data_IF_035258870345
#
_entry.id   IF_035258870345
#
_cell.length_a   1.000
_cell.length_b   1.000
_cell.length_c   1.000
_cell.angle_alpha   90.00
_cell.angle_beta   90.00
_cell.angle_gamma   90.00
#
_symmetry.space_group_name_H-M   'P 1'
#
loop_
_entity.id
_entity.type
_entity.pdbx_description
1 polymer ?
#
# COMPACT_ATOMS: atom_id res chain seq x y z
N UNK A 1 34.68 44.22 47.10
CA UNK A 1 33.35 43.95 46.67
C UNK A 1 33.49 44.16 44.98
N UNK A 2 32.85 42.71 44.18
CA UNK A 2 33.28 42.72 42.69
C UNK A 2 34.46 42.28 42.44
N UNK A 3 34.53 40.91 42.35
CA UNK A 3 34.84 39.94 41.61
C UNK A 3 35.76 39.65 40.99
N UNK A 4 36.99 39.17 40.86
CA UNK A 4 37.86 39.03 40.21
C UNK A 4 37.40 37.97 39.23
N UNK A 5 37.85 37.39 37.93
CA UNK A 5 37.73 36.38 37.04
C UNK A 5 39.07 36.34 36.50
N UNK A 6 39.64 35.04 36.86
CA UNK A 6 40.81 34.89 36.59
C UNK A 6 40.16 32.88 35.87
N UNK A 7 40.83 33.01 34.82
CA UNK A 7 40.67 31.86 34.19
C UNK A 7 41.67 30.89 34.49
N UNK A 8 41.50 29.51 35.21
CA UNK A 8 42.34 28.70 35.57
C UNK A 8 42.20 27.02 34.53
N UNK A 9 42.94 27.27 33.48
CA UNK A 9 42.95 25.67 33.08
C UNK A 9 43.37 24.58 33.81
N UNK A 10 42.84 23.41 33.77
CA UNK A 10 43.16 22.35 34.67
C UNK A 10 43.51 21.02 33.21
N UNK A 11 44.67 20.44 33.33
CA UNK A 11 45.23 19.17 32.43
C UNK A 11 44.51 17.99 33.78
N UNK A 12 43.43 16.97 33.24
CA UNK A 12 43.95 15.87 34.03
C UNK A 12 45.58 14.81 33.97
N UNK A 13 45.95 14.60 35.38
CA UNK A 13 46.66 13.28 34.99
C UNK A 13 46.22 12.39 35.97
N UNK A 14 45.90 11.39 35.22
CA UNK A 14 45.39 10.11 36.38
C UNK A 14 45.96 9.51 37.95
N UNK A 15 45.22 8.56 38.37
CA UNK A 15 45.67 7.71 39.37
C UNK A 15 44.30 7.00 40.14
N UNK A 16 43.57 6.02 39.96
CA UNK A 16 43.04 5.39 41.19
C UNK A 16 41.92 4.22 40.32
N UNK A 17 42.38 3.21 40.24
CA UNK A 17 41.49 2.26 39.83
C UNK A 17 40.27 1.73 41.21
N UNK A 18 39.20 1.08 40.89
CA UNK A 18 38.21 -0.08 41.41
C UNK A 18 37.46 -0.38 39.84
N UNK A 19 37.88 -1.57 39.93
CA UNK A 19 37.24 -3.54 38.88
C UNK A 19 36.18 -2.87 39.36
N UNK A 20 35.24 -3.08 37.84
CA UNK A 20 34.20 -3.98 37.87
C UNK A 20 34.14 -4.36 36.29
N UNK A 21 34.28 -5.12 36.04
CA UNK A 21 33.73 -5.42 34.18
C UNK A 21 32.18 -6.00 33.97
N UNK A 22 31.38 -5.26 32.96
CA UNK A 22 30.87 -5.70 32.87
C UNK A 22 31.11 -5.45 31.11
N UNK A 23 30.63 -6.73 30.58
CA UNK A 23 31.23 -6.99 28.68
C UNK A 23 30.79 -6.11 27.95
N UNK A 24 31.85 -5.31 26.86
CA UNK A 24 31.73 -5.07 25.67
C UNK A 24 30.94 -5.58 25.08
N UNK A 25 30.05 -5.19 25.17
CA UNK A 25 29.46 -5.63 23.66
C UNK A 25 29.93 -4.28 22.26
N UNK A 26 30.24 -5.01 21.25
CA UNK A 26 31.07 -4.25 20.08
C UNK A 26 29.89 -3.47 19.58
N UNK A 27 29.56 -2.27 19.72
CA UNK A 27 28.42 -1.80 19.11
C UNK A 27 29.40 -1.55 17.82
N UNK A 28 28.85 -2.62 16.64
CA UNK A 28 29.23 -2.48 14.53
C UNK A 28 28.51 -1.06 14.41
N UNK A 29 29.33 -0.42 13.75
CA UNK A 29 29.35 0.74 12.90
C UNK A 29 27.85 0.47 12.28
N UNK A 30 27.09 1.41 12.29
CA UNK A 30 25.92 2.05 11.90
C UNK A 30 26.28 2.55 10.43
N UNK A 31 26.33 1.29 9.79
CA UNK A 31 26.45 1.49 8.39
C UNK A 31 25.52 2.74 7.87
N UNK A 32 26.19 3.68 7.27
CA UNK A 32 25.02 4.73 6.95
C UNK A 32 24.73 4.46 5.43
N UNK A 33 23.77 3.37 5.29
CA UNK A 33 22.82 3.67 4.01
C UNK A 33 22.90 4.85 3.40
N UNK A 34 23.84 5.26 2.18
CA UNK A 34 23.50 6.39 1.04
C UNK A 34 22.36 6.37 0.44
N UNK A 35 21.76 7.13 0.21
CA UNK A 35 20.19 7.03 -0.46
C UNK A 35 20.56 6.82 -2.08
N UNK A 36 21.49 6.51 -2.38
CA UNK A 36 21.69 5.94 -3.97
C UNK A 36 21.42 4.64 -4.37
N UNK A 37 21.15 3.97 -3.46
CA UNK A 37 20.42 2.46 -3.79
C UNK A 37 19.20 1.95 -3.41
N UNK A 38 18.22 2.46 -4.06
CA UNK A 38 16.76 2.63 -4.31
C UNK A 38 17.33 1.20 -5.73
N UNK A 39 17.34 -0.23 -5.20
CA UNK A 39 17.74 -0.94 -6.35
C UNK A 39 15.96 -0.75 -7.19
N UNK A 40 15.94 -0.74 -8.23
CA UNK A 40 15.06 -0.65 -8.97
C UNK A 40 13.79 -2.11 -8.26
N UNK A 41 12.78 -1.58 -7.99
CA UNK A 41 11.95 -2.69 -7.60
C UNK A 41 10.51 -2.44 -8.43
N UNK A 42 10.05 -3.77 -8.74
CA UNK A 42 8.44 -3.70 -9.53
C UNK A 42 7.57 -2.19 -8.52
N UNK A 43 6.65 -1.99 -9.37
CA UNK A 43 5.57 -1.11 -9.10
C UNK A 43 4.87 -1.65 -7.92
N UNK A 44 4.03 -0.94 -7.19
CA UNK A 44 3.12 -1.58 -6.59
C UNK A 44 1.47 -1.42 -6.58
N UNK A 45 1.57 -0.85 -8.32
CA UNK A 45 0.21 -0.82 -9.22
C UNK A 45 0.89 -0.23 -10.57
N UNK A 46 0.34 -1.23 -11.35
CA UNK A 46 0.97 -1.01 -12.85
C UNK A 46 0.26 -0.70 -13.55
N UNK A 47 -1.46 -1.03 -13.92
CA UNK A 47 -2.15 -0.46 -15.32
C UNK A 47 -2.95 0.71 -14.84
N UNK A 48 -2.66 1.35 -15.85
CA UNK A 48 -3.43 2.44 -16.16
C UNK A 48 -2.75 3.70 -15.34
N UNK A 49 -1.44 3.59 -14.82
CA UNK A 49 -1.03 4.23 -14.12
C UNK A 49 0.64 4.73 -14.31
N UNK A 50 0.21 6.26 -14.34
CA UNK A 50 2.00 6.72 -14.60
C UNK A 50 3.07 7.15 -13.01
N UNK A 51 3.93 7.47 -12.92
CA UNK A 51 4.92 7.82 -11.82
C UNK A 51 4.53 9.04 -12.05
N UNK A 52 4.73 9.89 -10.50
CA UNK A 52 4.63 11.16 -10.63
C UNK A 52 5.64 11.58 -8.67
N UNK A 53 6.49 12.65 -8.83
CA UNK A 53 7.08 12.86 -7.59
C UNK A 53 6.13 13.96 -7.00
N UNK A 54 6.25 13.94 -5.48
CA UNK A 54 5.63 14.63 -4.46
C UNK A 54 5.44 16.58 -4.69
N UNK A 55 6.77 16.76 -5.40
CA UNK A 55 7.24 18.65 -6.28
C UNK A 55 6.44 18.63 -7.38
N UNK A 56 6.03 17.58 -8.15
CA UNK A 56 5.42 17.65 -9.50
C UNK A 56 4.15 17.79 -9.46
N UNK A 57 3.38 17.23 -8.20
CA UNK A 57 1.86 17.24 -7.92
C UNK A 57 1.79 18.19 -7.06
N UNK A 58 2.86 19.07 -6.61
CA UNK A 58 2.48 20.17 -5.75
C UNK A 58 2.60 21.71 -6.67
N UNK A 59 3.24 21.48 -7.63
CA UNK A 59 3.65 22.81 -8.82
C UNK A 59 2.59 22.40 -9.89
N UNK A 60 2.20 21.51 -10.39
CA UNK A 60 1.69 21.27 -11.74
C UNK A 60 0.33 20.85 -11.19
N UNK A 61 -0.12 20.78 -10.38
CA UNK A 61 -1.19 19.60 -10.02
C UNK A 61 -2.49 20.83 -9.68
N UNK A 62 -3.65 21.26 -10.58
CA UNK A 62 -4.74 22.17 -10.31
C UNK A 62 -5.44 21.30 -9.24
N UNK A 63 -5.86 21.74 -7.85
CA UNK A 63 -7.33 21.32 -6.94
C UNK A 63 -8.56 21.86 -7.48
N UNK A 64 -9.42 20.55 -8.30
CA UNK A 64 -11.00 20.84 -8.52
C UNK A 64 -11.70 21.47 -6.95
N UNK A 65 -12.29 22.55 -7.23
CA UNK A 65 -13.55 22.59 -6.44
C UNK A 65 -14.95 22.24 -6.92
N UNK A 66 -15.82 21.83 -5.63
CA UNK A 66 -17.05 22.04 -5.61
C UNK A 66 -18.20 22.76 -5.96
N UNK A 67 -19.31 22.84 -6.63
CA UNK A 67 -20.11 23.76 -7.25
C UNK A 67 -20.95 24.87 -6.60
N UNK A 68 -20.20 25.09 -5.48
CA UNK A 68 -20.72 26.27 -4.26
C UNK A 68 -18.62 27.06 -4.38
N UNK A 69 -17.59 26.66 -5.35
CA UNK A 69 -16.70 27.10 -5.38
C UNK A 69 -15.67 26.79 -4.50
N UNK A 70 -16.11 25.88 -3.47
CA UNK A 70 -15.02 25.68 -1.82
C UNK A 70 -14.43 24.28 -2.50
N UNK A 71 -13.04 24.89 -2.70
CA UNK A 71 -12.07 23.80 -2.94
C UNK A 71 -11.99 22.13 -2.38
N UNK A 72 -11.96 21.27 -2.94
CA UNK A 72 -11.52 19.65 -2.26
C UNK A 72 -10.30 19.77 -1.76
N UNK A 73 -10.21 18.80 -0.62
CA UNK A 73 -8.96 18.25 -0.11
C UNK A 73 -7.72 18.54 -1.38
N UNK A 74 -6.55 18.59 -1.50
CA UNK A 74 -5.46 18.07 -2.39
C UNK A 74 -4.34 16.77 -2.25
N UNK A 75 -4.27 16.58 -3.61
CA UNK A 75 -3.76 15.19 -3.29
C UNK A 75 -2.48 14.90 -2.34
N UNK A 76 -1.49 15.99 -2.79
CA UNK A 76 -0.21 16.09 -1.39
C UNK A 76 -0.70 16.64 -0.30
N UNK A 77 -1.93 17.20 -0.15
CA UNK A 77 -2.13 17.66 1.80
C UNK A 77 -2.76 16.11 2.18
N UNK A 78 -3.52 15.42 1.48
CA UNK A 78 -3.84 13.79 1.74
C UNK A 78 -2.33 12.91 1.85
N UNK A 79 -1.62 13.04 1.19
CA UNK A 79 -0.37 12.17 1.15
C UNK A 79 0.80 12.53 2.47
N UNK A 80 0.69 14.33 2.37
CA UNK A 80 1.22 14.78 3.91
C UNK A 80 0.37 14.41 5.04
N UNK A 81 -0.42 14.96 5.24
CA UNK A 81 -1.64 14.04 6.68
C UNK A 81 -1.38 12.63 7.08
N UNK A 82 -0.68 11.87 5.61
CA UNK A 82 -0.58 10.37 6.27
C UNK A 82 0.56 10.27 6.77
N UNK A 83 1.49 10.47 5.97
CA UNK A 83 3.04 10.68 6.72
C UNK A 83 3.44 11.52 7.66
N UNK A 84 2.64 12.60 7.73
CA UNK A 84 2.95 13.15 9.61
C UNK A 84 2.25 12.18 10.59
N UNK A 85 0.93 11.93 10.03
CA UNK A 85 0.77 11.00 11.44
C UNK A 85 1.56 9.54 11.34
N UNK A 86 2.29 8.91 10.03
CA UNK A 86 3.20 7.81 10.14
C UNK A 86 4.27 8.18 11.22
N UNK A 87 4.70 9.38 10.82
CA UNK A 87 6.40 10.15 11.57
C UNK A 87 5.90 10.17 12.72
N UNK A 88 4.76 10.96 13.49
CA UNK A 88 4.39 10.97 14.82
C UNK A 88 4.22 9.64 15.16
N UNK A 89 3.62 8.89 15.08
CA UNK A 89 3.48 7.23 15.61
C UNK A 89 4.55 6.22 15.36
N UNK A 90 5.07 6.25 14.37
CA UNK A 90 6.04 5.28 13.96
C UNK A 90 7.38 6.04 14.64
N UNK A 91 7.31 7.28 15.82
CA UNK A 91 8.92 7.72 15.96
C UNK A 91 10.35 7.12 16.18
N UNK A 92 11.19 8.11 15.11
CA UNK A 92 12.14 7.31 15.56
C UNK A 92 12.41 6.30 14.26
N UNK A 93 11.52 5.42 13.76
CA UNK A 93 11.77 4.62 12.68
C UNK A 93 12.39 5.34 11.58
N UNK A 94 12.83 4.67 10.42
CA UNK A 94 13.47 4.99 9.13
C UNK A 94 12.27 5.10 7.95
N UNK A 95 12.24 6.17 7.23
CA UNK A 95 11.06 5.67 6.03
C UNK A 95 11.57 6.08 4.88
N UNK A 96 10.95 5.00 3.77
CA UNK A 96 11.01 5.27 2.29
C UNK A 96 10.81 6.32 1.67
N UNK A 97 11.10 6.45 0.43
CA UNK A 97 10.24 7.37 -0.06
C UNK A 97 9.17 7.02 -0.29
N UNK A 98 8.62 8.09 -0.62
CA UNK A 98 6.44 8.14 -0.98
C UNK A 98 6.89 7.91 -2.58
N UNK A 99 6.29 6.23 -3.03
CA UNK A 99 5.77 5.94 -4.70
C UNK A 99 4.33 6.59 -4.52
N UNK A 100 4.33 7.75 -5.97
CA UNK A 100 3.52 8.45 -6.26
C UNK A 100 2.42 7.37 -7.56
N UNK A 101 1.18 7.22 -7.78
CA UNK A 101 0.91 6.53 -8.90
C UNK A 101 -0.30 7.39 -9.12
N UNK A 102 -0.60 8.30 -9.96
CA UNK A 102 -1.69 8.99 -11.10
C UNK A 102 -2.28 8.39 -12.38
N UNK A 103 -3.46 9.02 -12.10
CA UNK A 103 -4.61 8.57 -13.57
C UNK A 103 -3.96 9.02 -14.47
N UNK A 104 -4.19 8.99 -15.97
CA UNK A 104 -3.96 9.78 -17.27
C UNK A 104 -4.11 11.10 -16.66
N UNK A 105 -3.46 12.06 -17.36
CA UNK A 105 -3.56 13.73 -17.14
C UNK A 105 -4.97 13.84 -17.58
N UNK A 106 -5.14 15.09 -16.83
CA UNK A 106 -6.36 15.78 -17.94
C UNK A 106 -5.55 17.36 -17.74
N UNK A 107 -6.22 17.48 -18.79
CA UNK A 107 -5.66 19.05 -19.43
C UNK A 107 -6.91 19.85 -19.53
N UNK A 108 -6.67 20.75 -18.87
CA UNK A 108 -7.84 21.87 -18.84
C UNK A 108 -6.82 23.07 -19.86
N UNK A 109 -7.43 24.15 -19.73
CA UNK A 109 -6.92 25.40 -20.48
C UNK A 109 -7.86 26.40 -19.08
N UNK A 110 -5.79 27.74 -19.01
CA UNK A 110 -6.68 28.70 -18.57
C UNK A 110 -7.63 29.38 -18.99
N UNK A 111 -8.47 30.94 -18.15
CA UNK A 111 -9.67 31.50 -18.88
C UNK A 111 -9.30 32.27 -19.82
N UNK A 112 -8.00 32.81 -19.99
CA UNK A 112 -7.09 33.32 -20.76
C UNK A 112 -6.89 32.64 -22.40
N UNK A 113 -6.90 31.17 -22.56
CA UNK A 113 -6.49 30.40 -23.64
C UNK A 113 -7.79 29.40 -24.17
N UNK A 114 -9.16 30.01 -23.53
CA UNK A 114 -10.16 28.84 -24.02
C UNK A 114 -10.33 29.55 -25.06
N UNK A 115 -10.16 30.15 -25.91
CA UNK A 115 -10.27 29.93 -27.57
C UNK A 115 -9.32 29.78 -28.11
N UNK A 116 -7.99 29.18 -27.74
CA UNK A 116 -6.99 29.37 -28.80
C UNK A 116 -7.05 27.49 -29.32
N UNK A 117 -6.94 27.19 -30.28
CA UNK A 117 -6.76 26.31 -31.17
C UNK A 117 -5.66 25.34 -30.56
N UNK A 118 -6.34 24.17 -30.55
CA UNK A 118 -4.78 23.06 -30.12
C UNK A 118 -3.70 23.26 -30.57
N UNK A 119 -3.35 23.54 -31.64
CA UNK A 119 -2.00 23.94 -32.06
C UNK A 119 -1.30 25.20 -31.62
N UNK A 120 -2.54 25.99 -31.06
CA UNK A 120 -1.83 27.67 -30.39
C UNK A 120 -1.71 27.18 -29.04
N UNK A 121 -1.84 26.38 -28.27
CA UNK A 121 -1.59 25.93 -27.02
C UNK A 121 -0.24 26.18 -26.75
N UNK A 122 0.44 26.93 -25.39
CA UNK A 122 1.59 26.54 -24.61
C UNK A 122 1.33 25.95 -23.57
N UNK A 123 2.83 24.98 -22.96
CA UNK A 123 2.55 24.83 -21.83
C UNK A 123 1.73 25.67 -20.19
N UNK A 124 1.95 27.09 -20.73
CA UNK A 124 1.48 27.73 -19.44
C UNK A 124 -0.35 28.13 -19.56
N UNK A 125 -0.29 27.74 -21.12
CA UNK A 125 -2.08 28.23 -21.23
C UNK A 125 -2.62 26.64 -20.79
N UNK A 126 -2.38 25.38 -20.19
CA UNK A 126 -2.86 24.26 -19.98
C UNK A 126 -2.81 24.53 -18.39
N UNK A 127 -3.93 23.44 -17.97
CA UNK A 127 -3.71 23.14 -16.13
C UNK A 127 -3.84 21.75 -16.50
N UNK A 128 -3.38 20.92 -15.03
CA UNK A 128 -2.67 19.50 -15.51
C UNK A 128 -3.73 19.29 -13.34
N UNK A 129 -4.80 18.20 -13.89
CA UNK A 129 -5.00 17.17 -12.96
C UNK A 129 -5.28 16.00 -13.24
N UNK A 130 -5.39 15.14 -12.08
CA UNK A 130 -5.27 14.05 -12.01
C UNK A 130 -6.48 13.42 -11.18
N UNK A 131 -7.36 12.86 -11.85
CA UNK A 131 -8.77 11.63 -11.30
C UNK A 131 -8.41 11.19 -10.20
N UNK A 132 -7.34 10.40 -10.53
CA UNK A 132 -6.98 9.36 -8.96
C UNK A 132 -5.78 9.10 -9.09
N UNK A 133 -5.16 9.24 -7.69
CA UNK A 133 -3.95 8.89 -7.39
C UNK A 133 -4.06 8.01 -6.17
N UNK A 134 -2.77 7.13 -6.05
CA UNK A 134 -2.43 6.37 -5.38
C UNK A 134 -1.05 6.47 -4.59
N UNK A 135 -1.00 6.11 -3.29
CA UNK A 135 0.45 6.29 -3.19
C UNK A 135 0.85 5.66 -1.67
N UNK A 136 2.32 4.81 -1.67
CA UNK A 136 2.69 4.06 -0.78
C UNK A 136 3.99 4.46 -0.29
N UNK A 137 4.52 4.58 0.92
CA UNK A 137 5.58 4.53 1.45
C UNK A 137 5.74 3.21 2.52
N UNK A 138 6.78 2.85 2.91
CA UNK A 138 7.40 1.68 3.80
C UNK A 138 8.33 2.54 4.85
N UNK A 139 8.00 1.63 5.81
CA UNK A 139 9.58 1.76 6.87
C UNK A 139 10.31 1.19 6.98
N UNK A 140 11.84 1.21 6.89
CA UNK A 140 12.55 0.69 6.25
C UNK A 140 13.50 -0.55 7.26
N UNK A 141 13.20 0.46 8.29
CA UNK A 141 13.48 -0.41 9.70
C UNK A 141 12.74 -1.09 9.99
N UNK A 142 11.43 -1.55 9.40
CA UNK A 142 10.17 -2.55 9.85
C UNK A 142 10.24 -3.83 8.44
N UNK A 143 11.51 -4.04 8.86
CA UNK A 143 11.82 -5.68 7.80
C UNK A 143 11.62 -6.87 8.14
N UNK A 144 10.57 -7.89 7.98
CA UNK A 144 10.87 -9.45 7.99
C UNK A 144 10.97 -10.08 7.00
N UNK A 145 11.52 -11.59 7.20
CA UNK A 145 11.79 -12.36 6.52
C UNK A 145 10.34 -13.53 6.91
N UNK A 146 9.44 -13.61 5.43
CA UNK A 146 8.25 -14.33 5.56
C UNK A 146 7.93 -15.12 4.38
N UNK A 147 7.85 -16.55 4.41
CA UNK A 147 7.95 -17.52 3.88
C UNK A 147 9.45 -17.43 2.19
N UNK A 148 10.36 -16.85 2.66
CA UNK A 148 11.17 -17.05 1.86
C UNK A 148 11.88 -15.47 1.39
N UNK A 149 10.67 -14.62 1.12
CA UNK A 149 10.84 -13.19 1.01
C UNK A 149 10.59 -12.13 2.02
N UNK A 150 11.74 -11.23 1.86
CA UNK A 150 11.75 -10.20 2.79
C UNK A 150 10.48 -9.43 2.12
N UNK A 151 10.27 -8.45 3.86
CA UNK A 151 8.70 -7.60 3.33
C UNK A 151 8.93 -6.76 4.62
N UNK A 152 8.43 -5.38 3.62
CA UNK A 152 8.44 -4.61 4.39
C UNK A 152 6.78 -4.03 5.27
N UNK A 153 6.85 -3.58 6.46
CA UNK A 153 5.82 -2.62 6.46
C UNK A 153 5.15 -1.42 5.76
N UNK A 154 4.11 -1.14 5.52
CA UNK A 154 4.05 -0.03 4.14
C UNK A 154 2.48 0.67 4.56
N UNK A 155 2.29 1.94 3.85
CA UNK A 155 1.62 2.74 4.90
C UNK A 155 1.59 3.77 3.40
N UNK A 156 -0.35 3.71 3.00
CA UNK A 156 -0.52 4.65 1.74
C UNK A 156 -2.27 4.91 2.01
N UNK A 157 -2.34 5.38 0.45
CA UNK A 157 -3.57 5.45 0.66
C UNK A 157 -3.93 6.24 -1.20
N UNK A 158 -5.22 5.95 -0.93
CA UNK A 158 -5.93 6.32 -2.52
C UNK A 158 -6.87 7.69 -2.71
N UNK A 159 -7.19 7.88 -3.27
CA UNK A 159 -8.04 9.36 -3.95
C UNK A 159 -8.67 8.84 -5.19
N UNK A 160 -9.68 9.08 -4.64
CA UNK A 160 -10.71 9.36 -6.81
C UNK A 160 -11.28 10.09 -6.79
N UNK A 161 -11.02 11.44 -7.11
CA UNK A 161 -12.02 12.55 -7.38
C UNK A 161 -13.39 12.12 -8.50
N UNK A 162 -13.69 10.41 -8.81
CA UNK A 162 -14.80 10.17 -9.53
C UNK A 162 -15.44 9.68 -8.87
N UNK A 163 -15.29 9.57 -7.01
CA UNK A 163 -16.32 9.01 -6.04
C UNK A 163 -16.82 10.57 -5.56
N UNK A 164 -16.76 11.53 -6.06
CA UNK A 164 -17.23 12.60 -5.88
C UNK A 164 -18.22 13.57 -7.32
N UNK A 165 -19.24 14.24 -6.16
CA UNK A 165 -20.20 15.14 -6.87
C UNK A 165 -19.77 16.30 -7.21
N UNK A 166 -18.39 17.00 -7.55
CA UNK A 166 -18.30 18.02 -8.07
C UNK A 166 -18.94 18.82 -8.22
N UNK A 167 -20.08 18.82 -9.27
CA UNK A 167 -20.87 19.75 -9.53
C UNK A 167 -22.01 19.96 -7.99
N UNK A 168 -21.83 19.28 -7.26
CA UNK A 168 -22.84 19.78 -6.29
C UNK A 168 -21.88 20.40 -4.76
N UNK A 169 -22.57 20.91 -3.91
CA UNK A 169 -22.27 21.69 -2.47
C UNK A 169 -21.46 20.68 -2.11
N UNK A 170 -20.33 21.04 -1.46
CA UNK A 170 -19.33 20.85 -1.02
C UNK A 170 -19.92 19.29 0.35
N UNK A 171 -19.51 18.11 -0.16
CA UNK A 171 -20.30 17.03 0.55
C UNK A 171 -18.90 16.28 1.74
N UNK A 172 -18.57 15.25 2.14
CA UNK A 172 -17.69 14.69 2.86
C UNK A 172 -17.06 14.27 1.64
N UNK A 173 -15.44 14.55 1.58
CA UNK A 173 -14.87 14.03 0.80
C UNK A 173 -14.36 12.39 0.60
N UNK A 174 -13.87 11.27 0.04
CA UNK A 174 -14.03 10.14 -0.15
C UNK A 174 -12.46 9.75 -0.19
N UNK A 175 -11.68 9.58 0.84
CA UNK A 175 -10.93 8.88 0.74
C UNK A 175 -10.13 7.04 0.86
N UNK A 176 -9.16 6.32 1.02
CA UNK A 176 -8.81 5.33 1.28
C UNK A 176 -7.50 5.52 2.29
N UNK A 177 -7.58 4.87 3.04
CA UNK A 177 -5.98 5.06 3.69
C UNK A 177 -5.61 3.12 4.10
N UNK A 178 -4.44 2.62 4.48
CA UNK A 178 -4.08 1.54 4.70
C UNK A 178 -2.52 1.62 5.13
N UNK A 179 -2.49 0.36 5.80
CA UNK A 179 -1.35 -0.01 6.62
C UNK A 179 -1.38 -1.69 6.59
N UNK A 180 -0.19 -2.28 5.77
CA UNK A 180 -0.22 -3.61 5.88
C UNK A 180 0.94 -3.83 5.04
N UNK A 181 1.70 -5.35 4.69
CA UNK A 181 3.25 -5.62 4.34
C UNK A 181 2.87 -5.96 2.98
N UNK A 182 4.46 -5.40 2.50
CA UNK A 182 4.36 -5.78 1.00
C UNK A 182 5.82 -5.86 0.71
N UNK A 183 5.64 -7.24 -0.31
CA UNK A 183 7.15 -8.16 -0.36
C UNK A 183 7.69 -7.07 -1.65
N UNK A 184 9.34 -7.00 -1.02
CA UNK A 184 9.84 -6.83 -1.45
C UNK A 184 10.31 -6.73 -3.20
N UNK A 185 10.30 -8.25 -3.65
CA UNK A 185 11.00 -8.76 -4.84
C UNK A 185 9.96 -8.29 -5.88
N UNK A 186 8.58 -8.19 -5.66
CA UNK A 186 7.37 -7.78 -6.69
C UNK A 186 7.06 -6.96 -6.31
N UNK A 187 6.70 -5.83 -5.03
CA UNK A 187 6.08 -5.04 -4.69
C UNK A 187 4.43 -5.18 -4.42
N UNK A 188 4.17 -6.29 -4.03
CA UNK A 188 2.81 -6.86 -3.73
C UNK A 188 2.48 -6.39 -2.26
N UNK A 189 1.26 -5.65 -2.22
CA UNK A 189 0.68 -5.64 -1.19
C UNK A 189 -0.22 -6.45 -0.46
N UNK A 190 0.36 -6.74 0.54
CA UNK A 190 -0.59 -7.44 1.73
C UNK A 190 -1.75 -7.48 2.75
N UNK A 191 -2.96 -6.37 2.11
CA UNK A 191 -3.91 -5.79 3.25
C UNK A 191 -4.72 -6.78 3.85
N UNK A 192 -4.87 -6.21 4.86
CA UNK A 192 -6.12 -7.37 6.14
C UNK A 192 -7.38 -6.15 6.24
N UNK A 193 -8.17 -6.63 6.70
CA UNK A 193 -9.59 -6.00 7.03
C UNK A 193 -9.12 -4.93 7.87
N UNK A 194 -8.48 -5.63 9.34
CA UNK A 194 -7.72 -4.19 10.21
C UNK A 194 -6.69 -3.59 9.69
N UNK A 195 -6.25 -3.60 8.23
CA UNK A 195 -5.30 -3.06 7.71
C UNK A 195 -5.82 -1.91 6.45
N UNK A 196 -7.01 -1.91 6.22
CA UNK A 196 -7.60 -1.12 5.78
C UNK A 196 -8.89 -0.15 5.96
N UNK A 197 -9.02 1.42 5.75
CA UNK A 197 -10.21 1.63 5.75
C UNK A 197 -10.27 2.00 4.88
N UNK A 198 -11.28 1.32 4.31
CA UNK A 198 -11.60 1.26 2.36
C UNK A 198 -13.00 2.58 2.18
N UNK A 199 -13.52 3.07 3.26
CA UNK A 199 -14.36 4.60 2.63
C UNK A 199 -13.95 5.19 4.02
N UNK A 200 -13.16 6.10 4.32
CA UNK A 200 -13.01 7.37 4.49
C UNK A 200 -13.57 8.90 4.13
N UNK A 201 -14.95 8.89 4.63
CA UNK A 201 -15.82 9.92 4.72
C UNK A 201 -14.98 11.17 5.75
N UNK A 202 -14.29 12.59 4.87
CA UNK A 202 -13.81 13.26 5.74
C UNK A 202 -14.67 15.32 5.41
N UNK A 203 -14.59 15.97 6.13
CA UNK A 203 -14.92 17.12 5.78
C UNK A 203 -13.45 17.96 5.95
N UNK A 204 -12.88 18.16 6.57
CA UNK A 204 -10.98 18.49 6.83
C UNK A 204 -10.26 17.51 6.47
N UNK A 205 -8.73 17.99 6.24
CA UNK A 205 -7.39 17.30 6.10
C UNK A 205 -7.26 16.98 7.57
N UNK A 206 -7.60 17.31 8.86
CA UNK A 206 -7.58 16.80 9.81
C UNK A 206 -8.38 15.57 10.50
N UNK A 207 -9.71 15.17 9.58
CA UNK A 207 -9.66 14.45 9.84
C UNK A 207 -9.02 13.36 9.48
N UNK A 208 -8.52 13.19 7.97
CA UNK A 208 -7.76 12.31 7.25
C UNK A 208 -6.21 11.92 8.76
N UNK A 209 -5.46 13.14 9.37
CA UNK A 209 -4.61 12.62 9.88
C UNK A 209 -5.08 11.94 11.39
N UNK A 210 -5.95 12.33 11.57
CA UNK A 210 -6.76 11.56 13.02
C UNK A 210 -7.41 10.09 12.84
N UNK A 211 -7.54 10.00 11.26
CA UNK A 211 -8.04 8.48 10.95
C UNK A 211 -6.76 7.80 10.59
N UNK A 212 -5.72 8.45 9.97
CA UNK A 212 -4.52 7.50 10.26
C UNK A 212 -4.47 7.29 11.44
N UNK A 213 -3.62 7.95 12.28
CA UNK A 213 -3.67 7.65 13.65
C UNK A 213 -4.24 6.69 13.90
N UNK A 214 -5.42 7.08 14.04
CA UNK A 214 -6.63 5.57 14.59
C UNK A 214 -6.13 4.19 13.90
N UNK A 215 -6.07 4.45 12.78
CA UNK A 215 -5.94 2.80 11.58
C UNK A 215 -4.27 2.42 12.43
N UNK A 216 -3.35 3.21 12.36
CA UNK A 216 -2.37 3.03 13.10
C UNK A 216 -1.91 2.16 14.60
N UNK A 217 -3.41 2.79 15.48
CA UNK A 217 -3.33 2.61 16.42
C UNK A 217 -4.14 1.09 16.63
N UNK A 218 -4.99 0.65 15.93
CA UNK A 218 -5.74 -0.12 16.18
C UNK A 218 -5.20 -1.64 15.31
N UNK A 219 -3.98 -1.43 14.16
CA UNK A 219 -3.43 -2.13 13.30
C UNK A 219 -2.28 -3.25 14.31
N UNK A 220 -2.11 -4.22 14.12
CA UNK A 220 -1.56 -5.33 14.95
C UNK A 220 -0.09 -6.08 14.06
N UNK A 221 0.20 -5.39 13.44
CA UNK A 221 1.79 -5.98 12.84
C UNK A 221 2.13 -7.63 13.41
N UNK A 222 2.26 -7.25 14.27
CA UNK A 222 2.68 -9.26 14.56
C UNK A 222 1.39 -10.44 14.73
N UNK A 223 0.14 -9.65 14.62
CA UNK A 223 -1.05 -10.74 14.55
C UNK A 223 -1.21 -11.02 13.05
N UNK A 224 -0.77 -9.44 12.35
CA UNK A 224 -0.77 -9.69 10.68
C UNK A 224 0.27 -10.83 9.98
N UNK A 225 1.15 -10.54 10.45
CA UNK A 225 2.82 -11.24 10.27
C UNK A 225 2.79 -12.65 10.54
N UNK A 226 1.36 -13.27 11.21
CA UNK A 226 1.58 -14.80 12.18
C UNK A 226 0.49 -15.15 10.81
N UNK A 227 -0.56 -14.68 10.76
CA UNK A 227 -1.66 -15.07 9.43
C UNK A 227 -1.04 -15.60 8.40
N UNK A 228 -0.12 -14.21 8.31
CA UNK A 228 0.26 -14.17 6.32
C UNK A 228 1.26 -15.63 6.38
N UNK A 229 2.71 -15.34 7.36
CA UNK A 229 3.49 -16.54 7.32
C UNK A 229 2.37 -17.88 7.38
N UNK A 230 1.72 -18.19 7.97
CA UNK A 230 0.97 -19.55 8.59
C UNK A 230 0.12 -20.02 6.93
N UNK A 231 0.38 -19.03 5.98
CA UNK A 231 -0.22 -19.37 4.49
C UNK A 231 0.69 -20.06 3.80
N UNK A 232 2.29 -19.91 4.29
CA UNK A 232 2.82 -20.75 3.48
C UNK A 232 3.28 -21.68 3.61
N UNK A 233 2.59 -22.37 5.18
CA UNK A 233 2.59 -24.39 5.40
C UNK A 233 1.29 -25.07 4.51
N UNK A 234 0.16 -24.58 4.48
CA UNK A 234 -0.96 -24.58 3.48
C UNK A 234 -0.63 -25.24 2.05
N UNK A 235 -0.53 -25.88 1.62
CA UNK A 235 -0.25 -26.70 -0.21
C UNK A 235 -1.42 -26.50 -1.03
N UNK A 236 -1.40 -26.52 -1.75
CA UNK A 236 -2.35 -26.57 -2.92
C UNK A 236 -1.70 -27.37 -3.76
N UNK A 237 -2.74 -28.06 -4.41
CA UNK A 237 -1.84 -28.98 -5.27
C UNK A 237 -2.58 -28.48 -6.82
N UNK A 238 -2.12 -29.21 -7.85
CA UNK A 238 -2.52 -28.36 -8.89
C UNK A 238 -3.73 -29.11 -9.30
N UNK A 239 -4.26 -29.60 -8.87
CA UNK A 239 -5.46 -30.08 -9.35
C UNK A 239 -6.61 -29.14 -8.51
N UNK A 240 -6.43 -29.06 -7.09
CA UNK A 240 -7.07 -27.94 -6.13
C UNK A 240 -6.89 -26.43 -7.23
N UNK A 241 -5.55 -25.98 -7.57
CA UNK A 241 -5.29 -24.84 -7.88
C UNK A 241 -6.20 -24.62 -9.15
N UNK A 242 -6.52 -25.97 -10.51
CA UNK A 242 -7.28 -25.83 -11.22
C UNK A 242 -8.61 -25.61 -10.98
N UNK A 243 -9.38 -26.54 -10.18
CA UNK A 243 -10.72 -26.49 -9.77
C UNK A 243 -10.80 -24.79 -8.38
N UNK A 244 -10.04 -23.77 -8.04
CA UNK A 244 -9.80 -22.84 -7.88
C UNK A 244 -10.21 -21.65 -8.95
N UNK A 245 -9.08 -21.59 -9.76
CA UNK A 245 -9.41 -21.15 -11.12
C UNK A 245 -10.79 -21.35 -11.84
N UNK A 246 -11.06 -22.76 -12.09
CA UNK A 246 -12.71 -23.15 -12.55
C UNK A 246 -13.38 -22.10 -11.66
N UNK A 247 -13.70 -22.47 -10.47
CA UNK A 247 -15.20 -22.06 -9.74
C UNK A 247 -14.64 -19.98 -9.71
N UNK A 248 -13.69 -19.90 -9.81
CA UNK A 248 -13.69 -18.42 -9.80
C UNK A 248 -13.88 -17.82 -11.00
N UNK A 249 -14.17 -18.59 -12.03
CA UNK A 249 -14.62 -17.71 -13.38
C UNK A 249 -16.20 -18.60 -13.23
N UNK A 250 -16.37 -19.42 -13.08
CA UNK A 250 -18.16 -19.59 -12.79
C UNK A 250 -18.72 -18.76 -11.79
N UNK A 251 -18.10 -18.33 -10.90
CA UNK A 251 -18.60 -17.42 -9.96
C UNK A 251 -19.09 -16.46 -10.46
N UNK A 252 -18.26 -15.65 -11.47
CA UNK A 252 -18.89 -14.46 -11.92
C UNK A 252 -19.65 -14.58 -13.47
N UNK A 253 -20.37 -15.72 -13.05
CA UNK A 253 -21.13 -16.18 -14.03
C UNK A 253 -22.79 -16.50 -13.46
N UNK A 254 -22.47 -17.02 -11.81
CA UNK A 254 -23.53 -17.14 -11.14
C UNK A 254 -24.76 -15.99 -11.01
N UNK A 255 -25.99 -16.75 -10.95
CA UNK A 255 -26.72 -15.91 -10.36
C UNK A 255 -26.79 -14.98 -8.81
N UNK A 256 -27.15 -14.02 -8.75
CA UNK A 256 -27.39 -13.20 -7.33
C UNK A 256 -28.01 -14.07 -6.27
N UNK A 257 -28.86 -14.70 -6.34
CA UNK A 257 -28.91 -15.76 -5.18
C UNK A 257 -27.98 -16.45 -4.71
N UNK A 258 -27.27 -17.55 -5.57
CA UNK A 258 -26.13 -18.63 -4.92
C UNK A 258 -25.04 -17.29 -4.96
N UNK A 259 -24.81 -16.09 -5.43
CA UNK A 259 -23.46 -15.55 -4.94
C UNK A 259 -24.13 -15.33 -3.12
N UNK A 260 -25.01 -14.96 -3.08
CA UNK A 260 -24.98 -14.92 -1.23
C UNK A 260 -24.51 -15.46 -0.56
N UNK A 261 -24.50 -16.72 -1.23
CA UNK A 261 -24.32 -17.89 -0.19
C UNK A 261 -22.93 -18.21 -0.32
N UNK A 262 -22.25 -17.74 -1.31
CA UNK A 262 -20.57 -17.77 -1.21
C UNK A 262 -19.60 -16.49 -0.33
N UNK A 263 -18.89 -16.80 -0.28
CA UNK A 263 -17.49 -15.46 0.09
C UNK A 263 -17.50 -14.76 -1.15
N UNK A 264 -17.59 -13.44 -0.70
CA UNK A 264 -17.82 -12.80 -1.68
C UNK A 264 -16.00 -12.46 -2.57
N UNK A 265 -15.98 -12.53 -3.82
CA UNK A 265 -14.89 -12.37 -4.09
C UNK A 265 -15.05 -10.92 -5.55
N UNK A 266 -14.19 -10.34 -5.23
CA UNK A 266 -14.41 -8.81 -6.32
C UNK A 266 -13.11 -9.04 -7.29
N UNK A 267 -12.36 -9.96 -7.56
CA UNK A 267 -11.40 -10.16 -8.85
C UNK A 267 -12.17 -10.44 -10.23
N UNK A 268 -12.01 -9.97 -11.08
CA UNK A 268 -12.70 -10.19 -12.29
C UNK A 268 -12.06 -10.83 -13.61
N UNK A 269 -12.49 -11.90 -14.48
CA UNK A 269 -12.11 -12.42 -15.56
C UNK A 269 -10.49 -12.28 -15.66
N UNK A 270 -10.36 -11.10 -16.00
CA UNK A 270 -8.82 -10.40 -16.42
C UNK A 270 -7.43 -10.89 -15.28
N UNK A 271 -8.37 -10.69 -13.59
CA UNK A 271 -7.26 -10.61 -13.04
C UNK A 271 -7.03 -12.21 -12.82
N UNK A 272 -8.35 -13.02 -12.85
CA UNK A 272 -8.21 -14.44 -13.02
C UNK A 272 -7.27 -15.37 -14.06
N UNK A 273 -7.68 -14.52 -14.97
CA UNK A 273 -6.65 -14.96 -16.31
C UNK A 273 -5.06 -14.22 -15.95
N UNK A 274 -4.96 -12.93 -15.41
CA UNK A 274 -3.54 -12.83 -15.06
C UNK A 274 -2.97 -13.63 -14.22
N UNK A 275 -3.29 -14.50 -12.60
CA UNK A 275 -3.61 -15.45 -11.95
C UNK A 275 -2.93 -16.88 -12.13
N UNK A 276 -3.39 -17.41 -13.44
CA UNK A 276 -3.19 -18.39 -13.89
C UNK A 276 -2.51 -18.42 -14.70
N UNK A 277 -1.82 -16.96 -15.53
CA UNK A 277 -0.68 -17.11 -16.07
C UNK A 277 0.39 -17.18 -15.24
N UNK A 278 0.26 -16.12 -13.80
CA UNK A 278 1.57 -15.93 -13.36
C UNK A 278 1.72 -17.73 -12.24
N UNK A 279 0.67 -18.42 -12.57
CA UNK A 279 0.80 -19.96 -11.78
C UNK A 279 1.95 -20.53 -12.60
N UNK A 280 2.03 -20.51 -13.68
CA UNK A 280 3.30 -21.03 -14.55
C UNK A 280 4.40 -19.99 -15.06
N UNK A 281 4.33 -18.86 -14.80
CA UNK A 281 4.93 -18.02 -15.64
C UNK A 281 6.13 -17.14 -13.83
N UNK A 282 5.40 -17.08 -12.84
CA UNK A 282 5.33 -16.09 -12.19
C UNK A 282 7.23 -16.91 -11.77
N UNK A 283 8.58 -16.54 -11.14
CA UNK A 283 9.60 -16.99 -10.98
C UNK A 283 9.34 -16.96 -9.18
N UNK A 284 8.71 -16.50 -8.55
CA UNK A 284 9.11 -16.25 -7.26
C UNK A 284 7.77 -17.28 -6.68
N UNK A 285 6.46 -17.14 -7.53
CA UNK A 285 5.40 -18.02 -6.91
C UNK A 285 4.61 -18.86 -7.66
N UNK A 286 5.19 -18.97 -8.57
CA UNK A 286 4.53 -19.68 -9.68
C UNK A 286 4.92 -21.23 -9.74
N UNK A 287 4.64 -22.29 -10.00
CA UNK A 287 4.88 -23.51 -10.17
C UNK A 287 5.62 -23.96 -10.26
N UNK A 288 6.64 -23.54 -11.36
CA UNK A 288 7.90 -23.43 -11.62
C UNK A 288 9.02 -24.99 -11.73
N UNK A 289 8.10 -25.97 -11.67
CA UNK A 289 8.53 -27.42 -11.33
C UNK A 289 8.41 -27.70 -9.70
N UNK A 290 7.94 -27.02 -9.26
CA UNK A 290 7.49 -27.68 -8.08
C UNK A 290 5.97 -28.59 -7.97
N UNK A 291 6.03 -29.80 -7.24
CA UNK A 291 4.93 -30.22 -7.06
C UNK A 291 3.21 -29.93 -6.85
N UNK A 292 3.66 -28.21 -5.74
CA UNK A 292 2.94 -28.17 -5.11
C UNK A 292 2.74 -26.34 -5.32
N UNK A 293 1.57 -25.54 -4.88
CA UNK A 293 2.21 -23.99 -4.47
C UNK A 293 1.62 -24.31 -3.10
N UNK A 294 1.55 -23.13 -2.54
CA UNK A 294 1.23 -22.98 -0.94
C UNK A 294 -0.12 -21.47 -1.25
N UNK A 295 -0.50 -21.71 -0.20
CA UNK A 295 -1.62 -20.81 0.51
C UNK A 295 -0.81 -19.19 -0.15
N UNK A 296 0.29 -19.19 0.32
CA UNK A 296 1.08 -18.01 0.33
C UNK A 296 1.37 -17.41 -1.56
N UNK A 297 1.74 -18.47 -1.71
CA UNK A 297 2.10 -18.29 -3.32
C UNK A 297 0.65 -18.12 -3.77
N UNK A 298 -0.56 -18.92 -4.07
CA UNK A 298 -1.81 -18.06 -4.25
C UNK A 298 -2.17 -16.92 -4.09
N UNK A 299 -2.25 -16.33 -2.63
CA UNK A 299 -2.25 -14.76 -2.45
C UNK A 299 -1.33 -13.87 -3.11
N UNK A 300 -0.27 -14.32 -3.87
CA UNK A 300 0.69 -13.57 -4.10
C UNK A 300 0.22 -13.16 -5.60
N UNK A 301 -0.01 -14.56 -6.20
CA UNK A 301 -0.57 -14.61 -7.57
C UNK A 301 -1.47 -13.84 -7.82
N UNK A 302 -2.72 -14.20 -6.85
CA UNK A 302 -3.59 -12.97 -6.82
C UNK A 302 -3.75 -11.47 -6.89
N UNK A 303 -2.82 -11.38 -5.73
CA UNK A 303 -2.25 -9.97 -5.74
C UNK A 303 -1.51 -9.12 -6.74
N UNK A 304 -0.55 -9.88 -7.27
CA UNK A 304 0.15 -9.87 -9.42
C UNK A 304 -0.93 -8.95 -9.94
N UNK A 305 -1.92 -10.07 -10.10
CA UNK A 305 -3.15 -9.83 -10.95
C UNK A 305 -3.75 -8.76 -10.57
N UNK A 306 -4.00 -8.36 -9.15
CA UNK A 306 -4.70 -7.64 -8.98
C UNK A 306 -4.09 -6.22 -9.28
N UNK A 307 -2.62 -5.99 -9.15
CA UNK A 307 -2.34 -4.72 -9.55
C UNK A 307 -2.52 -4.40 -11.10
N UNK A 308 -3.53 -4.88 -11.58
CA UNK A 308 -3.98 -4.73 -12.93
C UNK A 308 -5.10 -3.85 -13.33
N UNK A 309 -5.46 -3.79 -11.55
CA UNK A 309 -6.88 -2.85 -11.28
C UNK A 309 -6.73 -1.33 -11.71
N UNK A 310 -7.68 -0.42 -11.57
CA UNK A 310 -7.90 0.37 -11.64
C UNK A 310 -7.85 0.96 -10.36
N UNK A 311 -6.72 2.31 -9.92
CA UNK A 311 -6.85 2.75 -8.50
C UNK A 311 -7.53 2.73 -7.56
N UNK A 312 -8.49 3.08 -8.04
CA UNK A 312 -9.84 2.76 -7.31
C UNK A 312 -10.57 1.81 -6.71
N UNK A 313 -10.09 0.90 -7.11
CA UNK A 313 -10.40 -0.66 -6.78
C UNK A 313 -9.30 -1.65 -5.91
N UNK A 314 -7.88 -0.68 -6.07
CA UNK A 314 -6.63 -2.01 -5.73
C UNK A 314 -6.61 -2.19 -4.77
N UNK A 315 -7.31 -1.70 -3.86
CA UNK A 315 -6.73 -2.05 -2.59
C UNK A 315 -7.97 -2.30 -1.91
N UNK A 316 -9.18 -2.10 -2.26
CA UNK A 316 -10.11 -3.81 -2.13
C UNK A 316 -9.92 -4.92 -2.54
N UNK A 317 -9.73 -5.04 -4.02
CA UNK A 317 -9.28 -6.29 -4.31
C UNK A 317 -7.82 -6.56 -4.15
N UNK A 318 -6.79 -5.86 -3.62
CA UNK A 318 -5.62 -6.68 -2.68
C UNK A 318 -6.33 -7.23 -1.28
N UNK A 319 -7.15 -6.15 -0.57
CA UNK A 319 -7.59 -7.32 0.79
C UNK A 319 -7.98 -8.38 0.68
N UNK A 320 -9.40 -8.20 -0.85
CA UNK A 320 -10.32 -9.65 -1.21
C UNK A 320 -9.11 -10.87 -1.42
N UNK A 321 -7.89 -11.20 -2.04
CA UNK A 321 -6.73 -11.62 -2.03
C UNK A 321 -6.71 -12.27 -1.15
N UNK A 322 -6.01 -11.15 -0.51
CA UNK A 322 -5.90 -11.81 1.40
C UNK A 322 -6.72 -12.55 2.12
N UNK A 323 -7.82 -12.15 1.79
CA UNK A 323 -9.35 -12.55 2.94
C UNK A 323 -9.31 -14.26 2.25
N UNK A 324 -9.28 -14.20 0.53
CA UNK A 324 -9.65 -15.31 -0.14
C UNK A 324 -8.69 -16.29 0.01
N UNK A 325 -7.42 -15.94 0.12
CA UNK A 325 -6.06 -16.85 0.81
C UNK A 325 -6.29 -17.83 1.93
N UNK A 326 -6.97 -17.15 2.91
CA UNK A 326 -6.95 -17.84 4.29
C UNK A 326 -7.78 -18.21 4.24
N UNK A 327 -9.14 -17.91 3.71
CA UNK A 327 -10.72 -18.80 3.69
C UNK A 327 -10.32 -19.96 2.55
N UNK A 328 -9.02 -20.21 1.82
CA UNK A 328 -8.94 -21.68 1.27
C UNK A 328 -8.14 -22.18 1.81
N UNK A 329 -7.23 -21.87 2.92
CA UNK A 329 -6.72 -22.33 3.88
C UNK A 329 -7.52 -22.93 5.05
N UNK A 330 -8.38 -21.91 5.58
CA UNK A 330 -9.65 -22.58 6.49
C UNK A 330 -9.70 -24.26 5.39
N UNK A 331 -10.56 -23.40 4.93
CA UNK A 331 -11.05 -24.58 4.02
C UNK A 331 -10.49 -26.26 4.15
N UNK A 332 -8.60 -26.12 3.43
CA UNK A 332 -7.93 -26.95 3.27
C UNK A 332 -7.79 -27.59 4.75
N UNK A 333 -7.94 -26.78 5.82
CA UNK A 333 -7.55 -27.41 6.93
C UNK A 333 -8.96 -28.00 7.23
N UNK A 334 -10.05 -27.84 7.41
CA UNK A 334 -11.32 -28.41 8.11
C UNK A 334 -11.83 -27.35 8.60
N UNK A 335 -11.43 -26.22 8.26
CA UNK A 335 -12.10 -25.14 9.68
C UNK A 335 -12.92 -24.31 8.71
N UNK A 336 -13.79 -24.51 7.57
CA UNK A 336 -14.33 -23.46 6.80
C UNK A 336 -15.63 -23.23 7.51
N UNK A 337 -16.11 -21.54 7.77
CA UNK A 337 -17.02 -21.38 7.97
C UNK A 337 -18.06 -20.56 7.46
N UNK A 338 -17.42 -20.45 6.34
CA UNK A 338 -17.84 -19.42 5.04
C UNK A 338 -18.31 -20.10 3.61
N UNK A 339 -17.92 -21.34 3.41
CA UNK A 339 -18.15 -21.85 2.18
C UNK A 339 -17.11 -21.50 1.13
N UNK A 340 -15.61 -21.71 2.15
CA UNK A 340 -14.41 -21.59 0.89
C UNK A 340 -14.40 -22.94 0.03
N UNK A 341 -14.68 -23.78 0.56
CA UNK A 341 -14.52 -25.24 0.36
C UNK A 341 -15.14 -25.27 -0.96
N UNK A 342 -16.41 -24.55 -1.62
CA UNK A 342 -17.08 -24.62 -2.51
C UNK A 342 -16.05 -24.36 -4.00
N UNK A 343 -15.21 -23.55 -3.70
CA UNK A 343 -13.54 -23.21 -4.58
C UNK A 343 -12.93 -24.27 -4.73
N UNK A 344 -12.85 -25.23 -3.65
CA UNK A 344 -11.95 -26.42 -3.86
C UNK A 344 -13.00 -27.81 -4.39
N UNK A 345 -13.86 -27.73 -4.75
CA UNK A 345 -15.11 -28.84 -4.94
C UNK A 345 -15.27 -28.88 -6.25
#
# INVERSE_FOLDING_TARGET
>A
METMTNELTVIPRTIGMVTRMMDAVNIEDAVIVSEEEQKEHPNFIESNTSGITLEELERNCIVPSFGDNQLTISHQKFIHQVEDAARVYFTGENFGNTEIRVSHKILGRVPSALTKRKEELRPEDETIYYQRMAFCFHIRSMSRMMNGEEVHLCIGGVRSLNEENLYARKSPEKFKIFIGWRVRVCSNLMLTNDGLTGRLEVMSDADIYSSALRLFQDFKPEQNLRLLENLGRTKISQEQFCQIIGRLRLYQALPASQLRELPKVILGDSNVNAATKGYIENPNFGLRGRDNISCWDLMQLLNDAAKQSYIDKFLERNQNCTDFAVGIQKALNGEDTENYSWFLS
#
